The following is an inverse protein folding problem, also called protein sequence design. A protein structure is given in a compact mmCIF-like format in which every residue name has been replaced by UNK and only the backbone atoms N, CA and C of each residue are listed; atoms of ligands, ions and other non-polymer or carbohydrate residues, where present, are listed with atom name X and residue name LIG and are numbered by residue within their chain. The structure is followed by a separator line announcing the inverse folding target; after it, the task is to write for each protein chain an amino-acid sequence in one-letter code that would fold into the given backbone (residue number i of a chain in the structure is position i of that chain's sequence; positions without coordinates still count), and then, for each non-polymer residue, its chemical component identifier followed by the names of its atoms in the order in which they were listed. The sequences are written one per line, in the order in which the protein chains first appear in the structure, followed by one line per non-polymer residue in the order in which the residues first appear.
data_IF_394610255247
#
_entry.id   IF_394610255247
#
_cell.length_a   1.000
_cell.length_b   1.000
_cell.length_c   1.000
_cell.angle_alpha   90.00
_cell.angle_beta   90.00
_cell.angle_gamma   90.00
#
_symmetry.space_group_name_H-M   'P 1'
#
loop_
_entity.id
_entity.type
_entity.pdbx_description
1 polymer ?
#
# COMPACT_ATOMS: atom_id res chain seq x y z
N UNK A 1 -25.95 16.61 15.94
CA UNK A 1 -24.50 15.75 15.85
C UNK A 1 -24.45 15.71 14.05
N UNK A 2 -23.68 16.04 13.87
CA UNK A 2 -23.04 16.20 12.37
C UNK A 2 -22.97 14.36 12.19
N UNK A 3 -23.92 13.88 10.96
CA UNK A 3 -23.46 12.40 10.72
C UNK A 3 -22.11 12.48 9.72
N UNK A 4 -21.42 11.87 10.47
CA UNK A 4 -19.95 11.34 9.72
C UNK A 4 -19.88 9.83 9.27
N UNK A 5 -19.42 9.70 8.00
CA UNK A 5 -19.70 8.00 7.58
C UNK A 5 -18.07 8.18 6.51
N UNK A 6 -17.72 6.72 6.86
CA UNK A 6 -16.26 6.81 5.55
C UNK A 6 -16.60 6.38 4.83
N UNK A 7 -15.66 6.75 3.75
CA UNK A 7 -16.08 6.68 2.12
C UNK A 7 -15.15 5.19 1.88
N UNK A 8 -15.92 4.17 1.51
CA UNK A 8 -15.75 3.06 0.72
C UNK A 8 -14.55 2.64 -0.14
N UNK A 9 -13.91 4.29 -0.23
CA UNK A 9 -13.00 3.65 -1.44
C UNK A 9 -11.45 4.50 -1.48
N UNK A 10 -11.81 5.11 -0.81
CA UNK A 10 -10.51 6.20 0.16
C UNK A 10 -10.43 5.64 1.14
N UNK A 11 -11.43 5.48 1.98
CA UNK A 11 -11.34 4.88 4.38
C UNK A 11 -11.11 6.45 4.29
N UNK A 12 -11.11 7.39 4.01
CA UNK A 12 -11.56 8.45 4.56
C UNK A 12 -12.75 9.14 5.07
N UNK A 13 -12.40 9.74 6.13
CA UNK A 13 -14.15 10.19 6.62
C UNK A 13 -14.37 11.37 6.20
N UNK A 14 -16.00 11.61 5.79
CA UNK A 14 -16.32 12.39 5.03
C UNK A 14 -17.75 12.74 5.35
N UNK A 15 -18.38 13.94 5.63
CA UNK A 15 -19.91 14.62 6.07
C UNK A 15 -20.66 13.47 5.16
N UNK A 16 -21.66 13.08 6.28
CA UNK A 16 -22.92 12.41 5.37
C UNK A 16 -24.17 13.07 4.56
N UNK A 17 -23.79 14.33 4.77
CA UNK A 17 -24.37 15.65 3.76
C UNK A 17 -23.83 15.57 2.31
N UNK A 18 -22.66 14.94 2.20
CA UNK A 18 -22.29 15.08 0.70
C UNK A 18 -22.53 13.86 -0.11
N UNK A 19 -22.37 14.44 -0.87
CA UNK A 19 -23.08 13.47 -2.57
C UNK A 19 -22.26 12.56 -2.99
N UNK A 20 -20.58 13.13 -2.92
CA UNK A 20 -19.77 12.37 -3.60
C UNK A 20 -18.31 12.91 -2.27
N UNK A 21 -17.54 11.43 -2.40
CA UNK A 21 -16.18 11.88 -1.69
C UNK A 21 -15.17 12.66 -2.24
N UNK A 22 -15.04 14.08 -1.55
CA UNK A 22 -14.12 15.27 -1.62
C UNK A 22 -13.10 15.03 -1.66
N UNK A 23 -12.67 13.54 -1.23
CA UNK A 23 -11.60 13.16 -1.44
C UNK A 23 -11.11 12.57 -2.97
N UNK A 24 -11.59 11.46 -3.16
CA UNK A 24 -11.73 10.71 -4.51
C UNK A 24 -12.21 10.86 -5.65
N UNK A 25 -13.34 11.75 -4.95
CA UNK A 25 -14.95 11.94 -6.40
C UNK A 25 -15.78 10.78 -6.49
N UNK A 26 -15.69 10.03 -5.73
CA UNK A 26 -16.46 8.62 -5.48
C UNK A 26 -18.08 9.34 -5.37
N UNK A 27 -19.43 9.04 -6.30
CA UNK A 27 -20.26 9.25 -6.13
C UNK A 27 -20.91 8.21 -4.67
N UNK A 28 -21.39 8.97 -4.40
CA UNK A 28 -22.76 8.42 -3.13
C UNK A 28 -23.89 7.91 -3.60
N UNK A 29 -24.63 8.57 -4.80
CA UNK A 29 -25.46 8.83 -5.55
C UNK A 29 -25.53 7.04 -6.24
N UNK A 30 -26.28 5.74 -6.38
CA UNK A 30 -26.54 4.86 -6.68
C UNK A 30 -26.76 3.65 -5.82
N UNK A 31 -26.81 4.09 -4.37
CA UNK A 31 -27.08 2.25 -3.40
C UNK A 31 -26.95 1.85 -3.32
N UNK A 32 -27.25 0.96 -3.02
CA UNK A 32 -26.45 -0.50 -2.70
C UNK A 32 -26.01 -1.16 -3.71
N UNK A 33 -26.35 -1.23 -4.89
CA UNK A 33 -26.03 -1.31 -6.27
C UNK A 33 -25.00 -1.06 -6.77
N UNK A 34 -24.10 -0.15 -6.09
CA UNK A 34 -22.72 -0.10 -6.95
C UNK A 34 -21.91 -0.92 -6.10
N UNK A 35 -22.40 -1.79 -4.78
CA UNK A 35 -21.46 -2.44 -4.58
C UNK A 35 -21.15 -3.82 -5.67
N UNK A 36 -22.25 -4.31 -6.51
CA UNK A 36 -21.91 -5.30 -7.35
C UNK A 36 -20.42 -5.54 -8.04
N UNK A 37 -20.01 -4.31 -8.06
CA UNK A 37 -18.42 -4.34 -8.87
C UNK A 37 -17.61 -4.29 -8.17
N UNK A 38 -17.39 -4.56 -6.74
CA UNK A 38 -16.57 -4.07 -5.91
C UNK A 38 -15.29 -4.53 -5.66
N UNK A 39 -15.88 -6.20 -6.21
CA UNK A 39 -14.24 -7.28 -6.20
C UNK A 39 -13.27 -7.12 -6.90
N UNK A 40 -13.75 -6.42 -7.75
CA UNK A 40 -12.09 -6.64 -9.05
C UNK A 40 -11.45 -5.12 -8.71
N UNK A 41 -12.03 -4.21 -7.85
CA UNK A 41 -11.28 -3.16 -7.23
C UNK A 41 -10.28 -3.59 -5.59
N UNK A 42 -10.58 -4.50 -4.95
CA UNK A 42 -10.08 -4.88 -4.00
C UNK A 42 -9.18 -6.28 -4.50
N UNK A 43 -9.16 -6.74 -5.78
CA UNK A 43 -8.52 -7.68 -5.58
C UNK A 43 -7.05 -7.25 -6.57
N UNK A 44 -7.17 -5.76 -6.79
CA UNK A 44 -6.49 -5.07 -7.43
C UNK A 44 -5.28 -4.12 -6.63
N UNK A 45 -6.13 -3.95 -5.49
CA UNK A 45 -5.39 -2.62 -4.41
C UNK A 45 -4.68 -4.22 -3.72
N UNK A 46 -4.94 -5.32 -3.20
CA UNK A 46 -4.15 -6.42 -3.32
C UNK A 46 -2.56 -7.04 -4.03
N UNK A 47 -2.93 -7.02 -5.14
CA UNK A 47 -1.96 -7.09 -6.52
C UNK A 47 -0.74 -6.03 -6.11
N UNK A 48 -1.66 -4.74 -5.97
CA UNK A 48 0.22 -3.46 -6.14
C UNK A 48 0.56 -4.04 -4.65
N UNK A 49 -0.41 -4.46 -3.29
CA UNK A 49 0.56 -4.47 -2.20
C UNK A 49 1.36 -5.72 -2.17
N UNK A 50 0.44 -6.48 -2.46
CA UNK A 50 1.92 -7.77 -3.03
C UNK A 50 3.28 -7.72 -3.39
N UNK A 51 2.85 -6.82 -4.67
CA UNK A 51 3.96 -6.82 -5.79
C UNK A 51 4.58 -5.22 -4.72
N UNK A 52 4.73 -4.56 -4.06
CA UNK A 52 5.03 -3.47 -3.36
C UNK A 52 5.72 -3.99 -2.33
N UNK A 53 5.22 -4.60 -1.87
CA UNK A 53 5.67 -5.59 -0.28
C UNK A 53 6.95 -6.83 -0.99
N UNK A 54 6.78 -7.50 -1.55
CA UNK A 54 7.80 -8.36 -2.16
C UNK A 54 8.62 -8.09 -2.70
N UNK A 55 8.87 -6.85 -3.93
CA UNK A 55 9.53 -5.78 -4.10
C UNK A 55 10.56 -5.03 -3.01
N UNK A 56 10.13 -4.62 -2.05
CA UNK A 56 10.88 -4.31 -1.08
C UNK A 56 11.59 -5.36 -0.27
N UNK A 57 11.46 -6.42 0.12
CA UNK A 57 11.49 -7.44 0.83
C UNK A 57 13.02 -7.98 -0.25
N UNK A 58 12.99 -7.69 -1.78
CA UNK A 58 13.76 -8.46 -2.45
C UNK A 58 15.27 -7.36 -2.18
N UNK A 59 14.57 -6.25 -2.33
CA UNK A 59 15.83 -5.15 -1.96
C UNK A 59 16.47 -5.12 -1.07
N UNK A 60 15.96 -5.19 -0.13
CA UNK A 60 16.51 -5.70 2.04
C UNK A 60 16.96 -7.28 1.59
N UNK A 61 17.15 -7.85 1.46
CA UNK A 61 17.67 -8.98 0.50
C UNK A 61 19.23 -8.63 0.20
N UNK A 62 18.86 -8.12 -0.98
CA UNK A 62 20.27 -7.73 -1.73
C UNK A 62 21.02 -6.92 -0.76
N UNK A 63 20.76 -6.10 0.05
CA UNK A 63 20.78 -4.63 0.54
C UNK A 63 22.26 -6.26 1.98
N UNK A 64 21.69 -7.08 2.61
CA UNK A 64 21.87 -8.02 3.39
C UNK A 64 22.92 -8.33 2.68
N UNK A 65 22.96 -9.21 1.68
CA UNK A 65 23.68 -9.86 1.08
C UNK A 65 25.43 -8.89 0.87
N UNK A 66 25.05 -7.83 0.41
CA UNK A 66 26.14 -6.85 -0.09
C UNK A 66 26.80 -6.25 0.95
N UNK A 67 25.94 -5.95 2.10
CA UNK A 67 26.91 -6.48 3.95
C UNK A 67 27.69 -7.21 4.14
N UNK A 68 26.96 -8.72 3.85
CA UNK A 68 27.89 -9.23 4.00
C UNK A 68 29.45 -9.93 3.29
N UNK A 69 28.83 -9.28 2.00
CA UNK A 69 30.17 -9.73 1.27
C UNK A 69 30.92 -8.67 1.29
N UNK A 70 31.12 -7.51 1.92
CA UNK A 70 31.83 -5.78 2.66
C UNK A 70 32.31 -6.81 3.85
N UNK A 71 31.50 -7.19 4.70
CA UNK A 71 32.48 -7.69 5.90
C UNK A 71 33.04 -8.92 5.82
N UNK A 72 32.76 -9.92 4.89
CA UNK A 72 33.72 -10.67 4.44
C UNK A 72 34.74 -10.53 4.02
N UNK A 73 35.19 -9.37 3.11
CA UNK A 73 35.97 -8.66 2.04
C UNK A 73 36.87 -8.18 3.27
N UNK A 74 36.32 -7.33 4.36
CA UNK A 74 36.63 -6.77 5.45
C UNK A 74 37.81 -7.47 6.43
N UNK A 75 36.87 -8.72 6.30
CA UNK A 75 37.60 -9.43 7.32
C UNK A 75 39.09 -10.33 6.81
N UNK A 76 38.78 -10.80 5.55
CA UNK A 76 39.72 -11.22 4.61
C UNK A 76 40.90 -10.03 4.51
N UNK A 77 40.77 -9.08 4.65
CA UNK A 77 42.15 -8.21 3.90
C UNK A 77 43.22 -8.10 4.55
N UNK A 78 44.30 -8.18 4.08
CA UNK A 78 45.63 -8.75 4.66
C UNK A 78 45.90 -7.69 5.55
N UNK A 79 46.04 -8.17 6.93
CA UNK A 79 46.49 -6.75 7.85
C UNK A 79 47.80 -6.37 7.21
N UNK A 80 47.76 -4.75 6.69
CA UNK A 80 49.45 -4.76 6.70
C UNK A 80 50.19 -4.57 7.07
N UNK A 81 51.37 -5.36 7.60
CA UNK A 81 52.44 -5.14 8.70
C UNK A 81 53.04 -3.69 8.67
#
# INVERSE_FOLDING_TARGET
MQSVTICRFCGRTIDGEFVYCPWCGLSRLGGEQAFQNAPRVFERLEDIKEKGLSGRISKMEQSLDDIEQDLIRFMEAPKKR
#
